data_IF_315484657210
#
_entry.id   IF_315484657210
#
_cell.length_a   1.000
_cell.length_b   1.000
_cell.length_c   1.000
_cell.angle_alpha   90.00
_cell.angle_beta   90.00
_cell.angle_gamma   90.00
#
_symmetry.space_group_name_H-M   'P 1'
#
loop_
_entity.id
_entity.type
_entity.pdbx_description
1 polymer ?
#
# COMPACT_ATOMS: atom_id res chain seq x y z
N UNK A 1 4.02 -30.21 25.09
CA UNK A 1 4.63 -29.91 24.39
C UNK A 1 3.22 -28.58 23.45
N UNK A 2 3.62 -27.53 23.90
CA UNK A 2 2.55 -26.49 23.29
C UNK A 2 2.56 -26.07 22.09
N UNK A 3 1.70 -26.59 21.20
CA UNK A 3 2.01 -26.51 20.02
C UNK A 3 1.37 -24.99 19.94
N UNK A 4 2.03 -23.66 19.60
CA UNK A 4 1.82 -22.29 19.53
C UNK A 4 0.89 -22.59 18.30
N UNK A 5 -0.21 -22.05 18.29
CA UNK A 5 -0.68 -21.44 17.40
C UNK A 5 -0.50 -20.21 16.38
N UNK A 6 -0.05 -20.57 15.14
CA UNK A 6 0.83 -19.53 14.46
C UNK A 6 -0.20 -18.51 14.08
N UNK A 7 -0.35 -17.02 15.32
CA UNK A 7 -0.91 -16.33 15.21
C UNK A 7 -0.86 -15.44 13.30
N UNK A 8 -1.11 -16.36 12.22
CA UNK A 8 -0.92 -15.60 11.40
C UNK A 8 -1.45 -16.29 9.91
N UNK A 9 -3.04 -15.86 9.72
CA UNK A 9 -3.51 -16.43 8.96
C UNK A 9 -2.73 -16.61 7.36
N UNK A 10 -3.15 -18.27 7.33
CA UNK A 10 -2.51 -18.58 5.99
C UNK A 10 -2.46 -17.46 4.44
N UNK A 11 -1.24 -17.36 3.78
CA UNK A 11 -1.49 -16.73 2.26
C UNK A 11 -2.13 -17.61 1.51
N UNK A 12 -2.94 -16.80 1.23
CA UNK A 12 -3.96 -17.96 -0.08
C UNK A 12 -3.18 -18.68 -1.16
N UNK A 13 -3.46 -19.48 -2.47
CA UNK A 13 -2.93 -20.11 -3.39
C UNK A 13 -3.03 -18.78 -4.15
N UNK A 14 -3.96 -17.81 -4.39
CA UNK A 14 -3.53 -16.66 -5.03
C UNK A 14 -2.41 -15.90 -4.92
N UNK A 15 -2.39 -15.31 -3.65
CA UNK A 15 -1.39 -14.38 -2.92
C UNK A 15 -0.17 -15.00 -3.28
N UNK A 16 -0.22 -16.78 -2.65
CA UNK A 16 1.33 -17.30 -3.23
C UNK A 16 1.87 -17.47 -4.05
N UNK A 17 0.95 -17.22 -5.46
CA UNK A 17 1.54 -17.13 -7.02
C UNK A 17 1.68 -15.47 -7.16
N UNK A 18 0.88 -14.53 -6.88
CA UNK A 18 0.83 -12.91 -6.64
C UNK A 18 2.58 -12.88 -6.02
N UNK A 19 2.10 -13.51 -4.87
CA UNK A 19 4.12 -13.12 -4.16
C UNK A 19 5.26 -13.78 -4.34
N UNK A 20 5.29 -14.49 -5.60
CA UNK A 20 5.97 -16.11 -5.55
C UNK A 20 7.43 -15.35 -5.60
N UNK A 21 7.55 -14.40 -7.15
CA UNK A 21 8.89 -14.14 -6.92
C UNK A 21 9.86 -12.92 -5.42
N UNK A 22 8.69 -12.02 -4.98
CA UNK A 22 9.52 -11.70 -3.83
C UNK A 22 9.30 -12.48 -2.43
N UNK A 23 8.68 -13.74 -2.86
CA UNK A 23 8.71 -14.60 -1.28
C UNK A 23 10.23 -15.55 -1.95
N UNK A 24 10.44 -15.70 -2.97
CA UNK A 24 11.76 -16.34 -3.38
C UNK A 24 13.12 -15.62 -2.73
N UNK A 25 12.97 -14.47 -3.05
CA UNK A 25 14.04 -13.10 -2.77
C UNK A 25 13.85 -13.44 -1.11
N UNK A 26 13.21 -12.93 0.07
CA UNK A 26 12.82 -12.78 0.96
C UNK A 26 12.49 -14.08 2.32
N UNK A 27 12.03 -15.21 1.94
CA UNK A 27 11.35 -16.01 2.41
C UNK A 27 9.93 -15.52 2.92
N UNK A 28 9.23 -17.19 3.62
CA UNK A 28 7.26 -16.75 3.30
C UNK A 28 7.07 -15.89 4.37
N UNK A 29 8.07 -16.04 5.87
CA UNK A 29 7.95 -15.97 6.78
C UNK A 29 7.65 -14.20 6.97
N UNK A 30 8.84 -14.13 5.91
CA UNK A 30 8.83 -12.02 5.77
C UNK A 30 7.49 -11.82 5.17
N UNK A 31 7.12 -12.52 4.63
CA UNK A 31 5.89 -11.98 3.73
C UNK A 31 4.75 -11.87 4.56
N UNK A 32 4.38 -13.20 5.45
CA UNK A 32 3.58 -13.22 6.67
C UNK A 32 3.42 -12.18 7.75
N UNK A 33 4.80 -11.56 8.31
CA UNK A 33 5.30 -10.80 8.69
C UNK A 33 4.07 -9.13 7.90
N UNK A 34 4.55 -8.82 6.37
CA UNK A 34 4.18 -7.79 6.03
C UNK A 34 2.52 -7.61 5.83
N UNK A 35 2.34 -8.64 5.24
CA UNK A 35 0.62 -9.31 5.20
C UNK A 35 0.07 -9.05 6.73
N UNK A 36 0.91 -9.14 7.58
CA UNK A 36 0.12 -8.83 9.41
C UNK A 36 0.36 -6.93 9.27
N UNK A 37 0.99 -6.70 9.07
CA UNK A 37 1.68 -5.34 9.37
C UNK A 37 0.37 -4.04 8.38
N UNK A 38 0.03 -2.78 9.90
CA UNK A 38 -0.50 -1.65 8.83
C UNK A 38 0.46 -0.59 8.99
N UNK A 39 0.20 0.21 7.87
CA UNK A 39 1.42 1.36 7.64
C UNK A 39 0.52 2.59 7.65
N UNK A 40 1.28 3.59 8.25
CA UNK A 40 0.55 4.97 8.61
C UNK A 40 1.37 6.46 6.85
N UNK A 41 0.85 6.19 6.20
CA UNK A 41 2.10 7.16 5.47
C UNK A 41 1.39 8.88 5.27
N UNK A 42 2.28 9.79 6.11
CA UNK A 42 2.15 11.10 6.02
C UNK A 42 2.66 11.90 4.56
N UNK A 43 1.58 12.45 4.19
CA UNK A 43 1.76 13.04 2.79
C UNK A 43 1.63 12.63 1.48
N UNK A 44 1.10 13.09 0.79
CA UNK A 44 0.06 12.41 -0.48
C UNK A 44 1.17 12.75 -1.98
N UNK A 45 1.99 13.84 -1.79
CA UNK A 45 2.78 14.42 -2.81
C UNK A 45 3.60 12.98 -4.05
N UNK A 46 4.57 13.58 -4.89
CA UNK A 46 4.92 12.60 -5.89
C UNK A 46 5.66 11.44 -4.88
N UNK A 47 6.61 11.72 -4.02
CA UNK A 47 7.22 10.95 -3.50
C UNK A 47 6.30 9.76 -2.35
N UNK A 48 5.24 10.34 -1.56
CA UNK A 48 4.19 9.73 -1.41
C UNK A 48 3.64 8.63 -1.88
N UNK A 49 2.98 8.92 -3.44
CA UNK A 49 2.55 8.60 -4.65
C UNK A 49 3.88 7.10 -4.70
N UNK A 50 4.96 7.05 -4.58
CA UNK A 50 5.93 6.59 -5.25
C UNK A 50 6.44 5.36 -3.86
N UNK A 51 5.86 5.40 -2.34
CA UNK A 51 6.28 4.68 -0.79
C UNK A 51 4.95 3.78 -1.19
N UNK A 52 4.05 4.91 -1.30
CA UNK A 52 2.60 4.16 -1.36
C UNK A 52 2.51 2.88 -2.20
N UNK A 53 2.74 2.90 -3.46
CA UNK A 53 2.73 1.73 -4.46
C UNK A 53 3.73 1.30 -4.25
N UNK A 54 4.75 1.05 -3.47
CA UNK A 54 6.06 0.54 -3.50
C UNK A 54 4.77 -0.65 -1.95
N UNK A 55 4.60 0.10 -1.18
CA UNK A 55 4.04 -0.78 0.13
C UNK A 55 2.71 -1.62 -0.44
N UNK A 56 2.15 -1.33 -1.10
CA UNK A 56 0.64 -1.80 -1.46
C UNK A 56 1.21 -3.15 -2.38
N UNK A 57 2.09 -2.97 -3.08
CA UNK A 57 2.54 -3.87 -4.30
C UNK A 57 3.31 -5.05 -3.28
N UNK A 58 3.56 -4.42 -2.45
CA UNK A 58 4.63 -5.44 -1.46
C UNK A 58 3.61 -6.49 -0.36
N UNK A 59 2.34 -5.91 -0.33
CA UNK A 59 1.19 -6.78 0.26
C UNK A 59 1.50 -6.43 1.89
N UNK A 60 1.29 -5.35 2.25
CA UNK A 60 0.82 -4.95 3.59
C UNK A 60 -0.33 -5.26 4.02
N UNK A 61 -0.89 -5.24 5.53
CA UNK A 61 -2.32 -5.50 5.64
C UNK A 61 -2.92 -4.37 4.90
N UNK A 62 -2.74 -3.20 5.37
CA UNK A 62 -3.04 -2.31 5.32
C UNK A 62 -2.57 -0.78 5.39
N UNK A 63 -2.61 0.16 3.96
CA UNK A 63 -2.10 1.23 4.34
C UNK A 63 -3.18 2.95 4.34
N UNK A 64 -2.83 3.22 5.42
CA UNK A 64 -3.94 4.60 5.89
C UNK A 64 -3.14 5.78 5.41
N UNK A 65 -3.27 6.42 4.42
CA UNK A 65 -2.67 7.80 3.89
C UNK A 65 -3.50 9.08 4.35
N UNK A 66 -2.50 9.91 5.23
CA UNK A 66 -2.84 10.98 5.53
C UNK A 66 -2.51 12.29 4.64
N UNK A 67 -3.02 13.01 4.34
CA UNK A 67 -2.88 14.37 4.17
C UNK A 67 -4.27 15.20 4.10
N UNK A 68 -3.68 16.81 4.58
CA UNK A 68 -4.66 17.83 4.73
C UNK A 68 -4.83 18.78 4.05
N UNK A 69 -3.96 18.52 2.93
CA UNK A 69 -4.02 19.72 1.99
C UNK A 69 -4.80 19.01 0.73
N UNK A 70 -5.15 20.06 0.07
CA UNK A 70 -6.21 19.31 -0.96
C UNK A 70 -4.83 19.32 -2.50
N UNK A 71 -5.71 18.56 -3.35
CA UNK A 71 -5.06 18.70 -5.21
C UNK A 71 -4.85 20.26 -5.95
N UNK A 72 -3.92 20.63 -5.80
CA UNK A 72 -3.09 21.53 -6.40
C UNK A 72 -3.23 21.31 -8.20
N UNK A 73 -3.47 22.69 -9.07
CA UNK A 73 -3.33 22.01 -10.19
C UNK A 73 -2.47 21.53 -11.29
N UNK A 74 -1.13 20.96 -10.20
CA UNK A 74 0.25 20.51 -10.67
C UNK A 74 0.33 19.23 -10.10
N UNK A 75 -0.39 19.16 -9.36
CA UNK A 75 -0.25 17.37 -8.33
C UNK A 75 -0.49 16.56 -9.65
N UNK A 76 -1.92 16.63 -10.48
CA UNK A 76 -2.10 15.54 -11.78
C UNK A 76 -0.84 15.36 -12.67
N UNK A 77 -0.02 16.13 -12.59
CA UNK A 77 1.12 16.00 -13.44
C UNK A 77 2.38 15.64 -12.55
N UNK A 78 2.77 15.67 -11.75
CA UNK A 78 3.63 14.76 -10.46
C UNK A 78 3.15 13.82 -9.63
N UNK A 79 2.06 12.92 -9.66
CA UNK A 79 1.54 12.53 -8.79
C UNK A 79 0.30 11.46 -9.91
N UNK A 80 0.60 10.27 -10.20
CA UNK A 80 0.06 9.37 -10.99
C UNK A 80 -1.03 8.59 -10.13
N UNK A 81 -1.45 8.33 -8.98
CA UNK A 81 -2.55 8.01 -8.04
C UNK A 81 -3.54 9.40 -8.12
N UNK A 82 -3.43 10.73 -8.67
CA UNK A 82 -4.01 11.53 -8.81
C UNK A 82 -4.85 12.13 -10.69
N UNK A 83 -6.23 11.89 -10.35
CA UNK A 83 -6.50 11.78 -11.81
C UNK A 83 -6.97 13.38 -11.92
N UNK A 84 -6.87 13.96 -12.95
CA UNK A 84 -7.09 15.24 -13.67
C UNK A 84 -8.13 16.04 -13.44
N UNK A 85 -9.26 15.61 -13.21
CA UNK A 85 -10.38 16.35 -12.64
C UNK A 85 -10.41 15.89 -11.35
N UNK A 86 -9.37 15.66 -10.37
CA UNK A 86 -9.21 15.98 -9.04
C UNK A 86 -8.98 16.94 -8.10
N UNK A 87 -8.90 18.08 -8.38
CA UNK A 87 -8.30 19.47 -8.15
C UNK A 87 -9.37 20.29 -7.45
N UNK A 88 -8.98 20.45 -5.89
CA UNK A 88 -9.41 21.25 -5.12
C UNK A 88 -10.24 19.98 -4.43
N UNK A 89 -10.13 18.26 -4.36
CA UNK A 89 -10.28 17.42 -3.67
C UNK A 89 -9.41 17.27 -2.56
N UNK A 90 -9.66 16.64 -1.35
CA UNK A 90 -8.24 16.04 -0.58
C UNK A 90 -7.32 15.16 -1.16
N UNK A 91 -6.38 15.38 -1.05
CA UNK A 91 -5.31 15.04 -1.84
C UNK A 91 -5.01 13.12 -1.34
N UNK A 92 -5.46 13.17 -0.03
CA UNK A 92 -5.42 11.39 0.55
C UNK A 92 -6.68 10.48 -0.58
N UNK A 93 -7.25 11.18 -0.38
CA UNK A 93 -8.89 10.77 -1.16
C UNK A 93 -8.83 10.91 -2.30
N UNK A 94 -7.90 12.27 -3.19
CA UNK A 94 -8.24 11.64 -4.96
C UNK A 94 -7.03 10.51 -4.63
N UNK A 95 -5.89 10.45 -4.31
CA UNK A 95 -5.27 8.77 -4.44
C UNK A 95 -5.74 7.70 -4.19
N UNK A 96 -6.65 7.86 -3.39
CA UNK A 96 -7.18 6.32 -2.89
C UNK A 96 -8.51 5.86 -3.99
N UNK A 97 -8.89 6.42 -4.87
CA UNK A 97 -9.83 6.29 -6.19
C UNK A 97 -9.34 5.34 -6.84
N UNK A 98 -8.10 5.21 -7.23
CA UNK A 98 -6.60 4.20 -7.62
C UNK A 98 -6.70 3.05 -7.23
N UNK A 99 -7.26 2.57 -5.99
CA UNK A 99 -5.81 1.40 -5.40
C UNK A 99 -7.31 0.56 -5.04
N UNK A 100 -8.61 0.43 -5.69
CA UNK A 100 -9.62 -0.39 -5.31
C UNK A 100 -10.09 -0.85 -6.78
#
# INVERSE_FOLDING_TARGET
MVEKEEAGGGISEEEAAQYDRQIRLWGLEAQKRLRASRVLLVGMKGLGAEIAKNLILAGVKGLTMLDHEQVSPEDPEAQFLIRTGSVGRNRAEASSDLSA
#
